data_IF_833560691236
#
_entry.id   IF_833560691236
#
_cell.length_a   1.000
_cell.length_b   1.000
_cell.length_c   1.000
_cell.angle_alpha   90.00
_cell.angle_beta   90.00
_cell.angle_gamma   90.00
#
_symmetry.space_group_name_H-M   'P 1'
#
loop_
_entity.id
_entity.type
_entity.pdbx_description
1 polymer ?
#
# COMPACT_ATOMS: atom_id res chain seq x y z
N UNK A 1 2.17 4.79 20.08
CA UNK A 1 1.85 4.36 18.58
C UNK A 1 3.45 5.14 17.80
N UNK A 2 4.07 4.14 16.99
CA UNK A 2 5.40 5.04 16.54
C UNK A 2 5.40 5.54 14.93
N UNK A 3 5.90 6.05 14.38
CA UNK A 3 5.48 7.08 13.02
C UNK A 3 6.83 6.99 12.86
N UNK A 4 7.42 6.37 12.15
CA UNK A 4 9.57 6.59 11.80
C UNK A 4 9.80 6.28 10.66
N UNK A 5 10.48 7.41 9.70
CA UNK A 5 10.95 6.54 8.46
C UNK A 5 11.72 5.13 8.61
N UNK A 6 12.10 4.55 7.46
CA UNK A 6 12.63 3.33 7.35
C UNK A 6 12.84 2.73 5.88
N UNK A 7 13.77 1.65 6.04
CA UNK A 7 13.96 0.82 5.05
C UNK A 7 13.17 -0.16 4.79
N UNK A 8 11.91 -0.51 4.04
CA UNK A 8 11.29 -1.09 3.74
C UNK A 8 11.54 -1.91 2.99
N UNK A 9 12.46 -3.32 2.74
CA UNK A 9 12.75 -3.62 1.58
C UNK A 9 13.34 -3.05 0.37
N UNK A 10 13.89 -2.23 0.83
CA UNK A 10 15.18 -1.71 -0.42
C UNK A 10 14.17 0.23 -0.69
N UNK A 11 12.95 0.16 -0.29
CA UNK A 11 12.49 1.20 -0.88
C UNK A 11 12.34 2.28 1.05
N UNK A 12 12.44 3.61 0.55
CA UNK A 12 12.09 4.35 1.29
C UNK A 12 10.67 4.72 1.79
N UNK A 13 10.62 4.68 3.57
CA UNK A 13 9.00 4.38 3.90
C UNK A 13 8.76 5.34 5.08
N UNK A 14 7.30 5.48 4.63
CA UNK A 14 6.89 5.80 6.37
C UNK A 14 6.38 4.61 6.81
N UNK A 15 6.56 4.25 8.14
CA UNK A 15 5.82 3.11 9.30
C UNK A 15 5.17 3.48 10.22
N UNK A 16 4.32 3.31 10.20
CA UNK A 16 3.64 3.39 11.39
C UNK A 16 3.46 2.21 12.18
N UNK A 17 3.43 1.95 13.45
CA UNK A 17 3.61 0.84 14.35
C UNK A 17 3.80 0.94 15.72
N UNK A 18 3.30 0.08 16.69
CA UNK A 18 3.31 -0.51 18.10
C UNK A 18 3.85 -1.41 18.37
N UNK A 19 4.75 -0.58 19.64
CA UNK A 19 5.60 -2.13 20.49
C UNK A 19 5.22 -2.66 21.90
N UNK A 20 3.96 -1.97 22.29
CA UNK A 20 3.30 -2.54 23.21
C UNK A 20 2.70 -3.67 22.87
N UNK A 21 2.40 -4.57 23.91
CA UNK A 21 1.78 -5.62 23.23
C UNK A 21 2.13 -6.22 22.62
N UNK A 22 3.29 -5.71 22.01
CA UNK A 22 4.21 -6.94 20.77
C UNK A 22 4.08 -5.96 19.60
N UNK A 23 5.32 -6.21 18.34
CA UNK A 23 5.17 -5.81 17.38
C UNK A 23 4.10 -5.84 16.91
N UNK A 24 3.62 -4.29 16.21
CA UNK A 24 2.25 -5.13 15.27
C UNK A 24 2.49 -3.32 14.36
N UNK A 25 2.57 -3.86 13.01
CA UNK A 25 2.20 -2.84 12.17
C UNK A 25 0.90 -2.33 11.69
N UNK A 26 0.70 -1.01 11.39
CA UNK A 26 -0.51 -0.55 10.94
C UNK A 26 -0.43 -0.03 9.63
N UNK A 27 0.60 0.55 9.40
CA UNK A 27 0.77 1.51 8.11
C UNK A 27 1.69 1.43 7.51
N UNK A 28 2.34 1.21 6.23
CA UNK A 28 3.72 1.65 5.55
C UNK A 28 3.51 2.24 4.35
N UNK A 29 4.12 3.55 4.26
CA UNK A 29 3.67 4.16 2.66
C UNK A 29 5.33 4.14 2.05
N UNK A 30 5.26 3.71 1.40
CA UNK A 30 6.54 4.12 0.29
C UNK A 30 7.30 5.07 -0.36
N UNK A 31 8.50 5.37 -0.78
CA UNK A 31 8.56 6.63 -1.58
C UNK A 31 7.71 6.30 -3.05
N UNK A 32 7.59 5.08 -3.59
CA UNK A 32 6.70 5.22 -4.64
C UNK A 32 5.23 5.45 -4.99
N UNK A 33 4.69 5.40 -3.47
CA UNK A 33 3.33 5.51 -3.36
C UNK A 33 2.20 3.89 -3.15
N UNK A 34 2.92 3.44 -2.66
CA UNK A 34 2.89 2.50 -2.28
C UNK A 34 2.32 2.62 -0.98
N UNK A 35 0.81 1.92 -0.51
CA UNK A 35 -0.14 1.82 0.96
C UNK A 35 0.28 0.41 1.46
N UNK A 36 0.60 -0.07 2.71
CA UNK A 36 0.16 -1.58 3.02
C UNK A 36 -0.61 -1.09 4.13
N UNK A 37 -1.74 -1.46 4.57
CA UNK A 37 -2.38 -2.21 5.81
C UNK A 37 -2.40 -3.12 6.44
N UNK A 38 -2.31 -3.01 7.95
CA UNK A 38 -2.41 -4.53 8.65
C UNK A 38 -3.19 -4.46 9.52
N UNK A 39 -4.17 -5.41 10.12
CA UNK A 39 -4.87 -5.14 11.45
C UNK A 39 -5.13 -6.49 12.41
N UNK A 40 -5.78 -6.84 12.78
CA UNK A 40 -5.80 -7.97 13.41
C UNK A 40 -5.43 -8.30 14.99
N UNK A 41 -4.95 -9.24 15.45
CA UNK A 41 -4.13 -9.72 16.34
C UNK A 41 -3.00 -9.07 16.54
N UNK A 42 -1.68 -8.85 17.99
CA UNK A 42 -0.93 -8.25 18.48
C UNK A 42 -0.01 -9.53 18.26
N UNK A 43 0.50 -10.41 16.97
CA UNK A 43 1.34 -11.75 16.79
C UNK A 43 2.55 -10.90 15.26
N UNK A 44 3.33 -10.94 16.19
CA UNK A 44 4.56 -9.78 15.52
C UNK A 44 5.46 -10.69 14.68
N UNK A 45 5.12 -12.51 14.55
CA UNK A 45 5.39 -13.56 12.99
C UNK A 45 4.64 -12.78 12.27
N UNK A 46 3.10 -13.26 12.44
CA UNK A 46 1.94 -12.89 11.44
C UNK A 46 2.36 -11.68 10.84
N UNK A 47 2.79 -10.39 11.48
CA UNK A 47 2.45 -8.85 10.85
C UNK A 47 4.02 -9.12 10.43
N UNK A 48 5.11 -9.60 10.53
CA UNK A 48 6.27 -9.49 9.75
C UNK A 48 6.07 -10.64 8.16
N UNK A 49 5.42 -11.32 8.17
CA UNK A 49 5.08 -12.22 7.39
C UNK A 49 4.36 -11.35 6.55
N UNK A 50 3.14 -10.75 6.87
CA UNK A 50 2.47 -9.90 5.68
C UNK A 50 2.59 -8.37 5.23
N UNK A 51 4.04 -8.16 6.52
CA UNK A 51 5.28 -6.61 5.41
C UNK A 51 5.78 -8.08 4.50
N UNK A 52 6.52 -8.69 4.77
CA UNK A 52 7.46 -9.60 4.07
C UNK A 52 6.61 -9.51 2.84
N UNK A 53 4.74 -10.31 2.63
CA UNK A 53 4.54 -10.11 1.42
C UNK A 53 4.68 -8.76 0.81
N UNK A 54 3.96 -8.19 1.82
CA UNK A 54 3.77 -6.61 0.95
C UNK A 54 4.39 -6.08 0.19
N UNK A 55 6.36 -6.62 0.48
CA UNK A 55 7.17 -5.83 -0.12
C UNK A 55 7.36 -6.76 -1.26
N UNK A 56 7.11 -8.20 -0.68
CA UNK A 56 7.05 -9.21 -2.65
C UNK A 56 6.03 -8.13 -3.35
N UNK A 57 5.26 -8.09 -3.20
CA UNK A 57 4.25 -7.35 -3.80
C UNK A 57 4.62 -5.91 -4.18
N UNK A 58 5.02 -5.33 -3.70
CA UNK A 58 6.08 -3.58 -4.09
C UNK A 58 6.85 -4.30 -5.17
N UNK A 59 8.10 -4.70 -4.44
CA UNK A 59 8.82 -5.40 -5.69
C UNK A 59 8.41 -5.54 -7.00
N UNK A 60 7.58 -6.74 -7.05
CA UNK A 60 7.07 -7.14 -8.25
C UNK A 60 5.97 -6.07 -9.10
N UNK A 61 5.45 -5.04 -8.37
CA UNK A 61 5.21 -4.00 -9.20
C UNK A 61 3.19 -4.39 -9.35
N UNK A 62 3.14 -5.41 -9.11
CA UNK A 62 2.01 -5.93 -9.17
C UNK A 62 0.89 -6.36 -8.23
N UNK A 63 -0.38 -5.90 -7.92
CA UNK A 63 -1.03 -6.87 -7.15
C UNK A 63 -1.58 -7.79 -7.80
N UNK A 64 -1.83 -9.51 -7.27
CA UNK A 64 -2.36 -10.39 -7.69
C UNK A 64 -3.08 -11.22 -6.83
N UNK A 65 -4.26 -11.94 -7.28
CA UNK A 65 -4.96 -12.71 -6.71
C UNK A 65 -4.41 -13.56 -5.63
N UNK A 66 -3.38 -14.82 -5.90
CA UNK A 66 -2.68 -15.63 -5.43
C UNK A 66 -1.78 -14.64 -4.40
N UNK A 67 -1.75 -13.19 -4.38
CA UNK A 67 -1.06 -12.20 -3.13
C UNK A 67 -1.90 -12.55 -1.64
N UNK A 68 -3.42 -12.40 -2.47
CA UNK A 68 -4.50 -11.74 -1.39
C UNK A 68 -4.87 -13.39 -0.77
N UNK A 69 -4.74 -14.41 -1.39
CA UNK A 69 -5.07 -15.56 -0.96
C UNK A 69 -4.10 -15.77 0.11
N UNK A 70 -2.39 -16.20 -0.44
CA UNK A 70 -1.56 -16.15 0.38
C UNK A 70 -1.63 -15.06 1.74
N UNK A 71 -2.11 -13.82 1.77
CA UNK A 71 -2.23 -13.17 3.17
C UNK A 71 -3.56 -13.58 3.63
N UNK A 72 -4.69 -13.95 2.83
CA UNK A 72 -5.79 -14.73 3.64
C UNK A 72 -5.44 -16.16 4.24
N UNK A 73 -4.38 -16.93 4.15
CA UNK A 73 -3.83 -18.18 4.53
C UNK A 73 -3.16 -17.63 6.25
N UNK A 74 -1.98 -16.55 5.70
CA UNK A 74 -1.17 -15.74 6.94
C UNK A 74 -2.63 -15.83 8.19
N UNK A 75 -3.62 -14.86 7.57
CA UNK A 75 -4.69 -14.18 8.52
C UNK A 75 -5.55 -15.20 9.16
N UNK A 76 -5.69 -16.55 8.33
CA UNK A 76 -6.49 -17.52 8.95
C UNK A 76 -5.80 -18.24 10.35
N UNK A 77 -4.58 -18.28 10.07
CA UNK A 77 -3.07 -18.66 11.34
C UNK A 77 -3.48 -18.16 12.67
N UNK A 78 -3.68 -16.79 12.18
CA UNK A 78 -3.97 -15.55 13.63
C UNK A 78 -5.39 -15.83 13.82
N UNK A 79 -6.63 -16.43 13.55
CA UNK A 79 -7.96 -16.11 13.49
C UNK A 79 -8.13 -14.81 13.34
N UNK A 80 -7.89 -14.04 12.71
CA UNK A 80 -8.87 -12.74 12.33
C UNK A 80 -7.68 -11.47 12.45
N UNK A 81 -8.18 -10.75 11.13
CA UNK A 81 -7.77 -9.71 10.83
C UNK A 81 -7.72 -9.09 9.25
N UNK A 82 -7.33 -8.46 9.08
CA UNK A 82 -7.30 -7.75 7.38
C UNK A 82 -5.42 -7.57 6.83
N UNK A 83 -5.46 -7.64 5.59
CA UNK A 83 -4.69 -7.34 4.95
C UNK A 83 -5.04 -6.64 3.56
N UNK A 84 -4.60 -4.99 3.83
CA UNK A 84 -5.16 -4.31 2.62
C UNK A 84 -3.77 -3.91 1.75
N UNK A 85 -3.25 -4.05 0.34
CA UNK A 85 -2.34 -2.67 -0.36
C UNK A 85 -2.95 -2.60 -1.39
N UNK A 86 -2.51 -0.96 -1.34
CA UNK A 86 -2.68 0.08 -2.56
C UNK A 86 -1.47 0.17 -3.28
N UNK A 87 -1.83 -0.45 -5.01
CA UNK A 87 -0.35 0.42 -5.61
C UNK A 87 -0.26 2.09 -5.89
N UNK A 88 0.41 2.68 -6.23
CA UNK A 88 -0.05 3.91 -6.95
C UNK A 88 -0.29 4.67 -7.82
N UNK A 89 -0.77 3.15 -8.97
CA UNK A 89 -1.66 3.54 -10.16
C UNK A 89 -3.49 3.43 -9.59
N UNK A 90 -3.28 2.89 -8.45
CA UNK A 90 -4.84 3.25 -7.99
C UNK A 90 -5.13 1.79 -7.33
N UNK A 91 -4.81 0.69 -8.05
CA UNK A 91 -5.33 -0.99 -7.55
C UNK A 91 -5.19 -1.02 -6.55
N UNK A 92 -6.22 -1.86 -5.55
CA UNK A 92 -5.97 -2.45 -4.19
C UNK A 92 -6.26 -3.60 -4.34
N UNK A 93 -5.83 -4.47 -3.06
CA UNK A 93 -5.70 -5.70 -2.99
C UNK A 93 -6.10 -5.41 -1.35
N UNK A 94 -7.05 -6.14 -0.90
CA UNK A 94 -7.99 -6.75 0.38
C UNK A 94 -8.33 -7.71 0.84
N UNK A 95 -7.87 -8.26 1.72
CA UNK A 95 -8.16 -9.44 1.98
C UNK A 95 -8.41 -9.36 3.69
N UNK A 96 -9.71 -9.60 4.32
CA UNK A 96 -9.98 -10.16 5.63
C UNK A 96 -10.30 -11.31 6.16
N UNK A 97 -10.09 -11.92 7.29
CA UNK A 97 -10.72 -12.79 7.97
C UNK A 97 -11.58 -12.46 9.18
N UNK A 98 -12.32 -13.26 9.96
CA UNK A 98 -12.87 -13.48 11.14
C UNK A 98 -13.35 -14.63 11.48
N UNK A 99 -12.08 -15.83 12.21
CA UNK A 99 -12.68 -17.21 12.38
C UNK A 99 -13.72 -17.03 13.54
N UNK A 100 -14.11 -15.95 14.02
CA UNK A 100 -14.87 -15.93 15.13
C UNK A 100 -16.61 -16.19 14.83
N UNK A 101 -16.72 -15.40 12.92
CA UNK A 101 -18.08 -15.44 12.59
C UNK A 101 -17.76 -15.80 11.61
N UNK A 102 -17.15 -16.97 11.19
CA UNK A 102 -16.83 -17.82 9.95
C UNK A 102 -16.66 -17.07 8.50
N UNK A 103 -16.32 -15.53 8.86
CA UNK A 103 -16.58 -14.40 7.85
C UNK A 103 -15.04 -14.24 7.04
N UNK A 104 -15.35 -14.20 6.26
CA UNK A 104 -14.15 -14.03 4.90
C UNK A 104 -14.14 -13.32 3.82
N UNK A 105 -13.25 -12.17 3.31
CA UNK A 105 -13.54 -11.20 2.07
C UNK A 105 -12.01 -11.37 1.74
N UNK A 106 -11.91 -11.56 -0.05
CA UNK A 106 -10.72 -11.22 -0.75
C UNK A 106 -11.25 -10.47 -2.30
N UNK A 107 -10.60 -9.82 -2.08
CA UNK A 107 -11.08 -8.85 -3.48
C UNK A 107 -9.78 -7.87 -3.93
N UNK A 108 -9.55 -7.78 -5.42
CA UNK A 108 -8.72 -6.98 -6.40
C UNK A 108 -9.59 -6.01 -6.93
N UNK A 109 -9.66 -4.59 -6.69
CA UNK A 109 -10.62 -3.50 -7.31
C UNK A 109 -9.73 -2.53 -7.74
N UNK A 110 -9.68 -1.55 -8.81
CA UNK A 110 -9.39 0.02 -8.93
C UNK A 110 -10.23 1.16 -7.90
N UNK A 111 -9.33 1.70 -7.21
CA UNK A 111 -9.93 3.09 -6.98
C UNK A 111 -9.45 4.20 -7.68
N UNK A 112 -10.27 5.39 -7.89
CA UNK A 112 -10.03 6.54 -8.36
C UNK A 112 -10.14 7.63 -7.11
N UNK A 113 -10.15 8.96 -8.29
CA UNK A 113 -10.05 10.11 -7.00
C UNK A 113 -11.38 10.33 -6.57
N UNK A 114 -11.24 10.85 -5.21
CA UNK A 114 -12.18 10.77 -4.27
C UNK A 114 -13.21 9.45 -4.09
N UNK A 115 -12.37 8.29 -4.04
CA UNK A 115 -13.02 6.95 -3.51
C UNK A 115 -12.68 6.47 -2.72
N UNK A 116 -13.17 5.40 -1.49
CA UNK A 116 -12.34 5.31 -0.04
C UNK A 116 -12.83 3.92 -0.38
N UNK A 117 -11.64 3.45 0.66
CA UNK A 117 -11.64 1.81 0.94
C UNK A 117 -11.98 1.83 2.67
N UNK A 118 -13.28 1.31 3.26
CA UNK A 118 -12.57 1.20 4.86
C UNK A 118 -12.68 -0.54 5.34
N UNK A 119 -11.67 -0.64 6.18
CA UNK A 119 -11.47 -2.02 6.35
C UNK A 119 -11.49 -1.97 7.61
N UNK A 120 -12.36 -3.03 7.84
CA UNK A 120 -12.34 -3.51 9.10
C UNK A 120 -11.87 -5.44 9.68
N UNK A 121 -11.59 -5.60 10.45
CA UNK A 121 -11.04 -6.74 11.42
C UNK A 121 -12.56 -7.87 10.77
N UNK A 122 -13.81 -7.27 10.83
CA UNK A 122 -15.16 -8.21 10.44
C UNK A 122 -15.12 -7.83 8.90
N UNK A 123 -14.92 -8.87 8.45
CA UNK A 123 -14.63 -8.78 6.87
C UNK A 123 -16.18 -8.75 6.27
N UNK A 124 -17.59 -8.80 6.83
CA UNK A 124 -18.66 -7.99 6.69
C UNK A 124 -18.58 -6.54 6.98
N UNK A 125 -17.79 -5.43 6.99
CA UNK A 125 -17.65 -4.46 7.63
C UNK A 125 -16.73 -3.62 6.74
N UNK A 126 -16.01 -4.03 5.76
CA UNK A 126 -15.59 -3.84 4.89
C UNK A 126 -16.17 -3.08 3.86
N UNK A 127 -15.60 -1.90 3.28
CA UNK A 127 -17.10 -1.07 2.26
C UNK A 127 -15.73 0.38 1.38
N UNK A 128 -16.26 0.02 0.24
CA UNK A 128 -15.89 1.26 -0.50
C UNK A 128 -17.07 2.39 -0.78
N UNK A 129 -16.69 3.41 -0.46
CA UNK A 129 -17.53 5.01 -0.80
C UNK A 129 -16.85 5.61 -1.68
N UNK A 130 -17.55 7.10 -1.65
CA UNK A 130 -17.14 8.24 -2.08
C UNK A 130 -16.46 9.37 -0.80
N UNK A 131 -15.87 9.79 -0.78
CA UNK A 131 -15.38 10.76 0.20
C UNK A 131 -16.60 12.82 -0.11
N UNK A 132 -17.04 12.45 -1.26
CA UNK A 132 -18.17 13.74 -1.49
C UNK A 132 -18.90 13.50 -0.71
N UNK A 133 -19.34 12.21 -0.23
CA UNK A 133 -21.18 12.22 0.85
C UNK A 133 -20.33 12.58 2.50
N UNK A 134 -18.94 12.84 2.62
CA UNK A 134 -18.58 13.36 3.97
C UNK A 134 -18.25 14.76 3.77
N UNK A 135 -16.95 14.92 2.65
CA UNK A 135 -16.49 16.38 2.47
C UNK A 135 -15.51 16.16 1.26
N UNK A 136 -15.71 17.78 0.48
CA UNK A 136 -14.40 18.01 -0.53
C UNK A 136 -12.97 18.16 0.05
N UNK A 137 -12.98 18.26 1.13
CA UNK A 137 -11.34 18.09 1.32
C UNK A 137 -11.05 16.59 2.22
N UNK A 138 -10.40 15.89 1.05
CA UNK A 138 -9.99 14.52 1.42
C UNK A 138 -9.69 14.19 2.61
N UNK A 139 -8.99 15.23 3.54
CA UNK A 139 -8.42 14.54 4.46
C UNK A 139 -9.56 15.20 6.22
N UNK A 140 -10.84 15.70 5.94
CA UNK A 140 -11.76 16.11 6.69
C UNK A 140 -12.94 14.63 6.38
N UNK A 141 -12.95 14.37 5.04
CA UNK A 141 -13.61 13.09 4.74
C UNK A 141 -13.03 12.12 5.43
N UNK A 142 -11.87 11.71 5.73
CA UNK A 142 -10.81 10.58 5.95
C UNK A 142 -11.43 10.63 7.25
N UNK A 143 -11.18 11.64 8.05
CA UNK A 143 -11.85 12.23 9.28
C UNK A 143 -13.00 11.72 9.91
N UNK A 144 -13.89 12.46 9.05
CA UNK A 144 -15.56 11.61 9.38
C UNK A 144 -15.80 10.16 9.28
N UNK A 145 -14.92 10.04 8.16
CA UNK A 145 -15.25 8.12 7.84
C UNK A 145 -14.59 7.36 9.37
N UNK A 146 -13.47 7.87 9.46
CA UNK A 146 -13.02 6.88 10.69
C UNK A 146 -13.94 7.29 11.99
N UNK A 147 -14.17 8.63 12.17
CA UNK A 147 -15.25 8.56 13.76
C UNK A 147 -16.65 8.50 13.79
N UNK A 148 -17.01 8.18 12.13
CA UNK A 148 -18.21 8.16 11.97
C UNK A 148 -18.63 5.93 11.71
N UNK A 149 -17.38 5.48 11.96
CA UNK A 149 -17.75 3.98 11.82
C UNK A 149 -17.76 3.00 13.15
N UNK A 150 -19.49 2.54 12.93
CA UNK A 150 -19.41 1.93 14.49
C UNK A 150 -19.08 0.79 14.58
N UNK A 151 -17.73 0.22 13.97
CA UNK A 151 -17.08 -1.17 14.10
C UNK A 151 -15.97 -1.02 14.56
N UNK A 152 -15.25 0.47 14.79
CA UNK A 152 -14.50 1.17 15.95
C UNK A 152 -14.55 1.50 17.12
N UNK A 153 -13.94 0.08 17.71
CA UNK A 153 -14.67 -0.19 19.35
C UNK A 153 -13.88 1.00 20.28
N UNK A 154 -12.72 1.57 19.92
CA UNK A 154 -12.11 2.57 20.82
C UNK A 154 -11.53 3.99 20.49
N UNK A 155 -11.30 4.24 19.17
CA UNK A 155 -10.77 5.44 18.38
C UNK A 155 -10.45 5.84 19.23
N UNK A 156 -9.46 5.51 19.60
CA UNK A 156 -8.14 6.30 20.37
C UNK A 156 -7.94 7.42 19.54
N UNK A 157 -6.85 6.84 18.70
CA UNK A 157 -6.11 7.78 17.55
C UNK A 157 -6.82 7.37 16.46
N UNK A 158 -6.83 8.60 15.47
CA UNK A 158 -7.14 8.80 14.02
C UNK A 158 -5.87 9.53 13.33
N UNK A 159 -5.11 8.57 12.83
CA UNK A 159 -3.63 8.95 12.25
C UNK A 159 -4.14 9.59 10.56
N UNK A 160 -4.14 10.65 10.13
CA UNK A 160 -4.45 10.78 8.63
C UNK A 160 -3.00 10.98 8.09
N UNK A 161 -2.91 10.39 7.22
CA UNK A 161 -1.73 10.57 5.86
C UNK A 161 -2.02 11.32 4.64
N UNK A 162 -1.70 12.06 4.36
CA UNK A 162 -1.55 12.73 2.54
C UNK A 162 -0.60 11.94 1.97
N UNK A 163 -0.59 11.62 1.19
CA UNK A 163 0.47 11.01 -0.02
C UNK A 163 0.74 11.68 -1.47
N UNK A 164 1.73 12.53 -1.72
CA UNK A 164 2.02 13.05 -3.07
C UNK A 164 3.33 12.99 -3.43
N UNK A 165 3.52 12.04 -4.15
CA UNK A 165 4.86 12.78 -5.15
C UNK A 165 6.27 12.03 -3.80
N UNK A 166 5.82 11.43 -2.99
CA UNK A 166 7.43 11.03 -2.16
C UNK A 166 6.94 12.32 -1.08
N UNK A 167 6.28 13.07 -0.92
CA UNK A 167 5.57 14.36 -0.17
C UNK A 167 4.54 13.45 0.64
N UNK A 168 4.84 12.72 2.33
CA UNK A 168 4.31 12.37 3.20
C UNK A 168 3.63 13.75 4.26
N UNK A 169 2.70 14.29 4.90
CA UNK A 169 1.83 14.81 5.45
C UNK A 169 1.09 14.07 6.66
N UNK A 170 1.28 14.07 7.73
CA UNK A 170 0.47 13.65 8.85
C UNK A 170 0.19 14.39 10.14
N UNK A 171 -1.14 14.04 10.19
CA UNK A 171 -2.08 14.54 11.17
C UNK A 171 -2.61 13.86 12.14
N UNK A 172 -3.06 13.99 13.35
CA UNK A 172 -3.67 13.13 14.81
C UNK A 172 -4.88 13.94 15.00
N UNK A 173 -5.33 13.05 15.23
CA UNK A 173 -7.07 13.39 15.76
C UNK A 173 -7.00 12.19 17.09
N UNK A 174 -8.22 12.41 17.57
CA UNK A 174 -9.40 11.68 18.25
C UNK A 174 -10.73 11.80 18.57
N UNK A 175 -11.51 10.54 18.15
CA UNK A 175 -13.15 10.83 18.13
C UNK A 175 -13.66 11.05 19.86
N UNK A 176 -13.52 10.34 20.69
CA UNK A 176 -13.92 10.13 22.33
C UNK A 176 -15.15 10.18 21.66
N UNK A 177 -15.40 9.52 20.85
CA UNK A 177 -17.24 9.15 21.17
C UNK A 177 -17.67 10.42 20.86
N UNK A 178 -17.85 11.04 20.95
CA UNK A 178 -18.10 12.52 19.95
C UNK A 178 -19.51 12.29 18.82
N UNK A 179 -19.06 11.67 17.68
CA UNK A 179 -19.21 11.48 16.75
C UNK A 179 -20.50 10.09 17.06
N UNK A 180 -20.00 9.02 17.41
CA UNK A 180 -20.95 8.03 17.70
C UNK A 180 -21.01 8.05 19.22
N UNK A 181 -21.64 7.50 19.77
CA UNK A 181 -21.84 7.36 21.26
C UNK A 181 -21.31 5.93 21.35
N UNK A 182 -20.44 5.60 22.31
CA UNK A 182 -19.75 4.16 22.95
C UNK A 182 -18.51 3.98 22.85
N UNK A 183 -18.01 4.78 21.96
CA UNK A 183 -16.45 4.90 22.14
C UNK A 183 -15.74 5.52 23.25
N UNK A 184 -14.78 4.89 24.26
CA UNK A 184 -14.67 5.27 25.37
C UNK A 184 -12.56 5.77 25.43
N UNK A 185 -12.27 5.47 24.61
CA UNK A 185 -10.86 5.50 24.55
C UNK A 185 -10.18 6.61 24.80
N UNK A 186 -9.05 6.47 25.50
CA UNK A 186 -8.02 8.09 25.35
C UNK A 186 -7.75 7.77 24.67
N UNK A 187 -7.07 9.03 23.80
CA UNK A 187 -5.78 9.12 22.75
C UNK A 187 -4.47 8.35 23.15
N UNK A 188 -3.73 7.79 22.56
CA UNK A 188 -2.17 7.10 23.11
C UNK A 188 -0.94 8.73 22.91
N UNK A 189 0.13 8.36 23.25
CA UNK A 189 1.06 9.25 22.80
C UNK A 189 1.65 8.41 21.27
N UNK A 190 1.42 9.82 20.62
CA UNK A 190 2.65 9.51 19.09
C UNK A 190 3.89 9.77 19.49
N UNK A 191 4.27 9.26 19.20
CA UNK A 191 5.88 9.42 18.45
C UNK A 191 6.29 9.43 17.63
N UNK A 192 6.60 10.73 16.22
CA UNK A 192 6.78 11.19 15.11
C UNK A 192 8.00 11.80 14.89
N UNK A 193 8.98 10.88 14.09
CA UNK A 193 10.31 11.04 13.91
C UNK A 193 10.93 10.92 14.76
N UNK A 194 11.25 10.43 16.18
CA UNK A 194 11.69 10.58 17.41
C UNK A 194 10.86 11.21 18.29
N UNK A 195 10.18 12.32 18.10
CA UNK A 195 9.96 13.45 18.84
C UNK A 195 8.12 12.68 19.72
N UNK A 196 7.96 12.79 20.82
CA UNK A 196 6.91 12.81 21.70
C UNK A 196 5.52 13.72 21.19
N UNK A 197 4.41 13.02 21.38
CA UNK A 197 3.44 14.18 21.41
C UNK A 197 2.67 13.38 22.32
N UNK A 198 2.07 13.90 23.15
CA UNK A 198 1.21 13.36 24.20
C UNK A 198 0.00 13.75 23.73
N UNK A 199 -0.88 12.40 23.85
CA UNK A 199 -2.24 11.90 23.42
C UNK A 199 -2.90 13.17 24.16
N UNK A 200 -3.04 13.51 24.76
CA UNK A 200 -3.68 14.61 25.99
C UNK A 200 -3.86 15.79 24.68
N UNK A 201 -2.66 16.26 23.85
CA UNK A 201 -2.90 17.52 22.76
C UNK A 201 -3.20 17.08 21.94
N UNK A 202 -3.87 15.92 21.35
CA UNK A 202 -4.19 15.40 20.48
C UNK A 202 -6.06 15.99 20.21
N UNK A 203 -6.71 16.59 19.48
CA UNK A 203 -8.13 17.47 19.14
C UNK A 203 -8.80 16.06 18.76
N UNK A 204 -10.13 16.85 19.47
CA UNK A 204 -11.17 15.92 19.18
C UNK A 204 -11.55 16.41 17.42
N UNK A 205 -12.21 14.97 16.65
CA UNK A 205 -12.43 15.43 15.32
C UNK A 205 -13.41 16.41 15.15
N UNK A 206 -13.70 17.00 14.41
CA UNK A 206 -13.28 17.17 13.05
C UNK A 206 -11.74 18.12 12.94
N UNK A 207 -11.76 18.40 14.69
CA UNK A 207 -10.20 18.99 14.15
C UNK A 207 -8.94 18.10 14.34
N UNK A 208 -7.48 18.43 14.16
CA UNK A 208 -6.55 17.36 13.80
C UNK A 208 -5.04 18.14 13.92
N UNK A 209 -4.55 17.53 14.87
CA UNK A 209 -3.17 18.24 14.77
C UNK A 209 -2.13 18.10 13.41
N UNK A 210 -1.33 18.88 13.00
CA UNK A 210 -0.22 18.85 11.98
C UNK A 210 0.48 18.02 13.04
N UNK A 211 1.37 16.74 12.84
CA UNK A 211 2.64 16.59 13.51
C UNK A 211 3.75 16.77 12.43
N UNK A 212 4.08 16.65 11.21
CA UNK A 212 5.20 17.04 10.42
C UNK A 212 4.67 16.39 9.24
N UNK A 213 5.60 16.83 8.81
CA UNK A 213 5.56 16.12 6.77
C UNK A 213 7.18 15.89 7.21
N UNK A 214 7.51 14.89 5.72
CA UNK A 214 8.63 14.01 5.15
C UNK A 214 8.76 14.15 4.33
N UNK A 215 9.59 13.76 2.99
CA UNK A 215 10.25 13.66 1.91
C UNK A 215 11.01 12.39 1.75
N UNK A 216 9.97 11.32 1.21
CA UNK A 216 10.64 9.77 0.79
C UNK A 216 11.50 10.18 -0.81
N UNK A 217 12.80 10.13 -0.78
CA UNK A 217 13.71 10.52 -2.08
C UNK A 217 13.12 9.23 -3.14
N UNK A 218 12.56 9.84 -3.96
CA UNK A 218 12.17 9.38 -5.51
C UNK A 218 12.72 9.11 -6.51
N UNK A 219 13.18 7.41 -6.59
CA UNK A 219 13.95 7.09 -8.00
C UNK A 219 13.41 7.93 -9.08
N UNK A 220 14.27 9.10 -9.17
CA UNK A 220 13.80 9.54 -10.98
C UNK A 220 13.59 8.46 -11.46
N UNK A 221 12.59 8.69 -12.50
CA UNK A 221 12.57 7.74 -13.50
C UNK A 221 13.85 7.81 -14.61
N UNK A 222 14.58 6.48 -14.43
CA UNK A 222 16.23 6.54 -15.03
C UNK A 222 15.85 7.12 -16.24
N UNK A 223 16.19 8.14 -16.63
CA UNK A 223 16.62 8.51 -18.30
C UNK A 223 17.22 6.75 -18.92
N UNK A 224 16.28 5.89 -19.61
CA UNK A 224 16.46 5.18 -19.78
C UNK A 224 17.88 5.32 -21.09
N UNK A 225 18.73 4.81 -20.57
CA UNK A 225 20.06 4.87 -21.52
C UNK A 225 19.74 4.62 -22.47
N UNK A 226 20.07 5.60 -23.87
CA UNK A 226 19.24 5.61 -25.00
C UNK A 226 20.85 4.43 -26.23
N UNK A 227 22.11 4.23 -25.11
CA UNK A 227 23.14 2.78 -25.20
C UNK A 227 21.94 1.91 -25.30
N UNK A 228 21.10 1.06 -24.50
CA UNK A 228 20.33 -0.03 -24.57
C UNK A 228 19.71 -0.46 -25.62
N UNK A 229 19.09 0.34 -26.00
CA UNK A 229 18.09 0.50 -27.78
C UNK A 229 19.57 0.65 -28.50
N UNK A 230 20.00 1.32 -28.75
CA UNK A 230 21.13 1.28 -29.20
C UNK A 230 21.75 0.15 -29.75
N UNK A 231 22.28 -0.40 -28.72
CA UNK A 231 22.80 -1.71 -28.84
C UNK A 231 22.26 -2.80 -29.11
N UNK A 232 21.02 -3.22 -29.18
CA UNK A 232 20.00 -3.88 -29.68
C UNK A 232 19.82 -3.48 -31.06
N UNK A 233 19.49 -2.77 -31.10
CA UNK A 233 19.05 -1.93 -32.78
C UNK A 233 20.71 -2.07 -33.58
N UNK A 234 21.50 -1.72 -33.28
CA UNK A 234 23.01 -2.18 -33.77
C UNK A 234 22.96 -3.93 -34.06
N UNK A 235 22.74 -4.43 -32.74
CA UNK A 235 22.59 -6.16 -33.09
C UNK A 235 21.77 -6.47 -33.94
N UNK A 236 20.44 -6.15 -34.03
CA UNK A 236 19.45 -6.48 -35.29
C UNK A 236 20.60 -5.67 -36.56
N UNK A 237 20.66 -4.79 -36.97
CA UNK A 237 21.04 -3.84 -37.99
C UNK A 237 22.34 -5.18 -38.17
N UNK A 238 22.80 -5.58 -37.21
CA UNK A 238 24.55 -6.46 -37.42
C UNK A 238 23.97 -8.07 -38.15
N UNK A 239 22.89 -8.51 -37.13
CA UNK A 239 22.67 -9.45 -38.22
C UNK A 239 21.82 -9.90 -39.10
N UNK A 240 21.86 -8.31 -39.81
CA UNK A 240 20.60 -8.66 -41.28
C UNK A 240 21.90 -8.37 -42.27
N UNK A 241 23.17 -8.00 -42.15
CA UNK A 241 23.82 -7.59 -43.27
C UNK A 241 25.07 -8.67 -43.19
N UNK A 242 24.91 -9.98 -42.94
CA UNK A 242 25.73 -11.24 -42.76
C UNK A 242 24.81 -12.61 -44.06
N UNK A 243 23.95 -12.16 -44.36
CA UNK A 243 22.75 -13.35 -45.38
C UNK A 243 22.83 -12.84 -46.44
N UNK A 244 23.68 -11.99 -47.09
CA UNK A 244 23.12 -11.87 -49.07
C UNK A 244 24.55 -12.20 -49.38
N UNK A 245 25.74 -12.76 -48.98
CA UNK A 245 26.67 -12.86 -49.92
C UNK A 245 27.23 -14.25 -50.08
N UNK A 246 26.40 -15.39 -50.05
CA UNK A 246 26.85 -16.79 -50.37
C UNK A 246 25.63 -17.65 -51.09
N UNK A 247 25.50 -17.63 -52.80
CA UNK A 247 24.78 -18.46 -53.52
C UNK A 247 24.71 -18.26 -54.83
N UNK A 248 25.28 -17.77 -55.45
CA UNK A 248 24.82 -17.42 -56.77
C UNK A 248 26.34 -18.18 -57.95
N UNK A 249 26.71 -19.61 -57.63
CA UNK A 249 27.96 -20.13 -59.17
C UNK A 249 27.72 -21.40 -58.65
N UNK A 250 26.57 -21.88 -59.25
CA UNK A 250 26.68 -23.24 -60.41
C UNK A 250 25.43 -24.13 -60.41
N UNK A 251 25.23 -24.47 -61.52
CA UNK A 251 24.08 -25.21 -62.24
C UNK A 251 22.93 -24.96 -62.91
N UNK A 252 23.11 -24.56 -64.19
CA UNK A 252 22.23 -25.51 -65.73
C UNK A 252 22.68 -24.85 -66.55
N UNK A 253 24.09 -25.65 -67.02
CA UNK A 253 23.99 -26.06 -68.40
C UNK A 253 23.96 -27.50 -68.83
N UNK A 254 22.70 -27.76 -69.28
CA UNK A 254 22.77 -29.11 -70.53
C UNK A 254 21.57 -29.66 -70.84
N UNK A 255 21.41 -28.57 -71.69
CA UNK A 255 19.88 -28.45 -73.24
C UNK A 255 21.09 -28.36 -74.67
N UNK A 256 21.56 -29.10 -75.23
CA UNK A 256 21.57 -28.97 -76.35
C UNK A 256 22.35 -30.30 -76.98
N UNK A 257 21.50 -31.26 -77.24
CA UNK A 257 22.09 -32.34 -78.30
C UNK A 257 21.13 -32.07 -79.65
N UNK A 258 21.53 -31.88 -80.72
CA UNK A 258 21.82 -31.83 -81.84
C UNK A 258 22.84 -31.29 -82.89
#
# INVERSE_FOLDING_TARGET
MIIDKTNFMGYDAIHEYKEDGGYFTHLIITEEGWIIGIGGNDDPSINKELEELGGEIVSKKRIEEEDMKKANSILRENRWGFFIIKSSDGKVGLTAYDGRIEANTISIFNITEGEYVKVANNPNCCEQGNFKEFDHDPIKAALKVAATDPYGLHRRDIITYEYNQGKVRVWASFDGGRLLEGATGSPDNIKFLGHEISGKKLPVVPNKKFLGNETLPQEKPGKQSMTSTIIIMMAIIATFISISTCKDTRILDWKNNI
#
